data_IF_671790065557
#
_entry.id   IF_671790065557
#
_cell.length_a   1.000
_cell.length_b   1.000
_cell.length_c   1.000
_cell.angle_alpha   90.00
_cell.angle_beta   90.00
_cell.angle_gamma   90.00
#
_symmetry.space_group_name_H-M   'P 1'
#
loop_
_entity.id
_entity.type
_entity.pdbx_description
1 polymer ?
#
# COMPACT_ATOMS: atom_id res chain seq x y z
N UNK A 1 -5.79 -53.11 34.83
CA UNK A 1 -6.98 -54.16 35.39
C UNK A 1 -7.45 -52.98 36.66
N UNK A 2 -9.08 -52.57 36.81
CA UNK A 2 -10.19 -52.16 36.93
C UNK A 2 -9.97 -50.95 36.42
N UNK A 3 -11.03 -50.67 35.23
CA UNK A 3 -12.72 -50.52 35.97
C UNK A 3 -12.91 -48.92 35.53
N UNK A 4 -13.46 -48.83 35.14
CA UNK A 4 -14.62 -48.34 34.52
C UNK A 4 -15.76 -48.03 35.60
N UNK A 5 -15.76 -46.61 35.44
CA UNK A 5 -17.34 -45.91 35.88
C UNK A 5 -17.83 -45.01 34.65
N UNK A 6 -18.85 -44.92 33.89
CA UNK A 6 -19.54 -44.89 33.27
C UNK A 6 -20.83 -44.31 33.69
N UNK A 7 -21.25 -42.79 33.92
CA UNK A 7 -23.22 -42.78 34.07
C UNK A 7 -23.14 -41.37 34.11
N UNK A 8 -23.46 -40.68 33.27
CA UNK A 8 -24.63 -40.11 32.37
C UNK A 8 -25.51 -39.28 33.20
N UNK A 9 -25.70 -37.86 33.24
CA UNK A 9 -27.08 -37.00 33.52
C UNK A 9 -26.39 -36.20 32.05
N UNK A 10 -26.77 -35.76 30.81
CA UNK A 10 -28.42 -35.49 30.70
C UNK A 10 -29.06 -34.41 31.28
N UNK A 11 -29.39 -33.09 30.86
CA UNK A 11 -30.64 -32.25 30.40
C UNK A 11 -30.72 -31.08 31.47
N UNK A 12 -30.57 -29.73 30.70
CA UNK A 12 -31.78 -29.15 30.72
C UNK A 12 -30.96 -27.51 30.84
N UNK A 13 -31.35 -26.52 30.11
CA UNK A 13 -31.59 -24.89 30.60
C UNK A 13 -30.45 -24.34 30.90
N UNK A 14 -29.86 -23.28 30.05
CA UNK A 14 -30.33 -21.60 30.70
C UNK A 14 -29.98 -21.29 29.17
N UNK A 15 -31.44 -21.43 28.52
CA UNK A 15 -31.54 -19.92 27.57
C UNK A 15 -31.53 -18.65 28.15
N UNK A 16 -30.47 -17.71 28.20
CA UNK A 16 -30.25 -16.50 28.43
C UNK A 16 -29.72 -15.80 27.70
N UNK A 17 -30.42 -14.62 26.89
CA UNK A 17 -29.46 -13.70 26.06
C UNK A 17 -28.20 -13.53 26.70
N UNK A 18 -27.54 -13.82 25.20
CA UNK A 18 -26.19 -12.75 24.99
C UNK A 18 -26.93 -11.65 23.81
N UNK A 19 -27.31 -10.34 24.32
CA UNK A 19 -27.63 -9.35 24.00
C UNK A 19 -26.33 -8.72 21.95
N UNK A 20 -27.63 -9.05 21.37
CA UNK A 20 -27.31 -8.60 20.02
C UNK A 20 -26.46 -6.62 19.87
N UNK A 21 -25.21 -6.89 20.33
CA UNK A 21 -24.29 -5.83 19.78
C UNK A 21 -24.19 -6.21 18.47
N UNK A 22 -25.01 -5.63 17.78
CA UNK A 22 -24.99 -5.35 16.55
C UNK A 22 -24.50 -3.52 16.16
N UNK A 23 -23.42 -3.35 16.10
CA UNK A 23 -23.47 -1.75 15.71
C UNK A 23 -24.68 -1.73 14.50
N UNK A 24 -26.16 -0.84 15.08
CA UNK A 24 -26.85 -0.24 14.11
C UNK A 24 -25.95 1.51 14.49
N UNK A 25 -25.49 1.65 13.12
CA UNK A 25 -25.23 3.15 12.54
C UNK A 25 -24.51 2.78 11.03
N UNK A 26 -25.64 3.64 10.35
CA UNK A 26 -25.24 4.25 8.88
C UNK A 26 -24.36 4.71 9.25
N UNK A 27 -22.83 4.57 9.44
CA UNK A 27 -21.60 5.18 8.22
C UNK A 27 -21.95 5.02 7.04
N UNK A 28 -22.84 5.73 6.17
CA UNK A 28 -22.62 6.31 4.94
C UNK A 28 -21.48 6.34 4.58
N UNK A 29 -20.93 5.26 3.79
CA UNK A 29 -19.91 5.38 3.14
C UNK A 29 -19.52 6.26 2.17
N UNK A 30 -18.95 7.58 2.44
CA UNK A 30 -19.13 8.66 1.97
C UNK A 30 -17.70 8.05 0.96
N UNK A 31 -18.37 8.17 -0.03
CA UNK A 31 -16.95 7.70 -1.18
C UNK A 31 -15.43 7.82 -1.12
N UNK A 32 -14.79 7.76 -1.22
CA UNK A 32 -13.01 8.46 -1.50
C UNK A 32 -13.72 9.71 -2.36
N UNK A 33 -14.39 9.72 -3.17
CA UNK A 33 -14.42 10.21 -4.48
C UNK A 33 -15.51 11.53 -3.60
N UNK A 34 -15.98 11.62 -2.93
CA UNK A 34 -16.98 12.36 -1.97
C UNK A 34 -16.46 13.10 -1.06
N UNK A 35 -15.27 12.26 -0.27
CA UNK A 35 -14.45 13.03 0.41
C UNK A 35 -13.67 13.73 0.12
N UNK A 36 -12.97 13.86 -1.75
CA UNK A 36 -12.01 14.51 -2.04
C UNK A 36 -12.74 15.63 -2.80
N UNK A 37 -14.15 15.19 -3.16
CA UNK A 37 -15.42 17.01 -3.35
C UNK A 37 -15.25 17.65 -2.72
N UNK A 38 -15.15 17.17 -1.28
CA UNK A 38 -15.52 17.65 -0.27
C UNK A 38 -14.24 18.77 0.47
N UNK A 39 -13.15 17.90 0.04
CA UNK A 39 -12.23 18.75 0.48
C UNK A 39 -11.53 19.71 -0.29
N UNK A 40 -11.84 19.33 -1.57
CA UNK A 40 -11.51 20.06 -3.19
C UNK A 40 -12.45 21.47 -3.28
N UNK A 41 -13.75 21.88 -1.96
CA UNK A 41 -14.48 22.76 -2.29
C UNK A 41 -13.99 23.26 -0.84
N UNK A 42 -13.42 22.76 0.18
CA UNK A 42 -13.38 23.75 1.35
C UNK A 42 -11.88 24.27 1.22
N UNK A 43 -10.94 23.49 0.03
CA UNK A 43 -9.63 24.59 -0.51
C UNK A 43 -9.94 25.72 -0.73
N UNK A 44 -10.55 25.41 -1.85
CA UNK A 44 -11.45 26.37 -2.87
C UNK A 44 -11.72 27.71 -1.99
N UNK A 45 -13.04 26.95 -1.00
CA UNK A 45 -13.22 28.11 -0.60
C UNK A 45 -12.33 29.25 0.44
N UNK A 46 -11.03 27.87 1.11
CA UNK A 46 -10.15 28.89 1.76
C UNK A 46 -9.56 30.06 1.33
N UNK A 47 -9.24 29.30 -0.46
CA UNK A 47 -8.64 30.33 -1.33
C UNK A 47 -8.99 31.76 -1.55
N UNK A 48 -10.82 31.41 -2.01
CA UNK A 48 -11.65 32.63 -2.39
C UNK A 48 -11.74 33.83 -0.89
N UNK A 49 -11.86 33.12 0.33
CA UNK A 49 -11.19 34.01 1.60
C UNK A 49 -9.95 34.45 1.66
N UNK A 50 -9.13 33.87 1.07
CA UNK A 50 -7.43 34.52 1.22
C UNK A 50 -7.70 35.59 -0.09
N UNK A 51 -7.79 35.70 -1.24
CA UNK A 51 -8.02 36.41 -1.68
C UNK A 51 -8.97 37.22 -1.49
N UNK A 52 -10.31 37.31 -1.26
CA UNK A 52 -10.95 38.36 -0.46
C UNK A 52 -10.28 39.03 0.21
N UNK A 53 -9.54 38.57 1.72
CA UNK A 53 -8.68 38.91 2.57
C UNK A 53 -7.21 39.90 1.86
N UNK A 54 -6.73 39.60 0.85
CA UNK A 54 -5.37 40.03 0.89
C UNK A 54 -5.52 40.95 -0.32
N UNK A 55 -6.33 41.33 -1.15
CA UNK A 55 -6.05 42.49 -2.02
C UNK A 55 -5.08 42.86 -2.74
N UNK A 56 -4.09 42.39 -3.20
CA UNK A 56 -2.96 42.47 -4.39
C UNK A 56 -2.14 41.79 -4.69
N UNK A 57 -1.73 42.17 -5.51
CA UNK A 57 -0.96 41.36 -7.31
C UNK A 57 0.07 40.39 -6.79
N UNK A 58 0.48 39.50 -7.45
CA UNK A 58 1.71 38.40 -7.21
C UNK A 58 3.18 39.15 -8.28
N UNK A 59 4.07 39.81 -7.30
CA UNK A 59 5.26 40.00 -8.12
C UNK A 59 6.23 38.66 -8.28
N UNK A 60 6.32 38.22 -9.54
CA UNK A 60 7.75 37.66 -10.20
C UNK A 60 8.66 38.81 -10.70
N UNK A 61 9.55 38.22 -10.57
CA UNK A 61 11.00 37.42 -10.40
C UNK A 61 12.31 37.75 -10.08
N UNK A 62 13.64 36.84 -9.52
CA UNK A 62 14.88 36.93 -9.52
C UNK A 62 15.86 35.88 -9.79
N UNK A 63 16.29 35.90 -11.00
CA UNK A 63 17.25 34.80 -11.32
C UNK A 63 18.36 34.84 -11.14
N UNK A 64 19.37 33.95 -11.12
CA UNK A 64 20.63 33.98 -11.65
C UNK A 64 21.18 33.20 -11.11
N UNK A 65 22.11 32.23 -12.78
CA UNK A 65 22.42 31.22 -12.82
C UNK A 65 24.16 31.13 -12.77
N UNK A 66 24.65 29.98 -12.00
CA UNK A 66 26.53 30.46 -11.60
C UNK A 66 26.78 29.24 -12.33
N UNK A 67 27.71 29.26 -13.53
CA UNK A 67 28.24 27.87 -14.02
C UNK A 67 29.87 27.82 -13.46
N UNK A 68 30.00 26.69 -13.44
CA UNK A 68 31.69 26.55 -12.84
C UNK A 68 32.06 24.97 -13.42
N UNK A 69 33.13 25.69 -14.16
CA UNK A 69 34.22 24.06 -14.88
C UNK A 69 35.18 23.39 -14.20
N UNK A 70 35.42 22.30 -13.96
CA UNK A 70 36.68 21.60 -13.99
C UNK A 70 36.68 20.47 -14.60
N UNK A 71 38.30 19.88 -15.37
CA UNK A 71 38.58 18.61 -16.22
C UNK A 71 39.46 17.88 -15.16
N UNK A 72 39.36 16.92 -15.45
CA UNK A 72 40.98 15.78 -15.88
C UNK A 72 40.63 14.42 -15.44
N UNK A 73 41.56 13.80 -16.52
CA UNK A 73 41.56 12.36 -16.98
C UNK A 73 42.65 11.77 -16.05
N UNK A 74 42.31 10.04 -15.63
CA UNK A 74 43.03 9.02 -15.57
C UNK A 74 42.55 7.76 -16.06
N UNK A 75 43.32 7.34 -16.72
CA UNK A 75 42.71 5.90 -17.41
C UNK A 75 43.66 4.73 -16.68
N UNK A 76 42.33 3.80 -15.98
CA UNK A 76 43.09 3.07 -15.47
C UNK A 76 42.49 1.50 -16.38
N UNK A 77 42.83 0.65 -16.75
CA UNK A 77 42.24 -0.80 -16.89
C UNK A 77 42.39 -1.62 -16.09
N UNK A 78 41.35 -3.09 -16.30
CA UNK A 78 40.14 -2.62 -16.18
C UNK A 78 40.40 -4.07 -14.73
N UNK A 79 39.98 -3.94 -13.87
CA UNK A 79 39.46 -5.14 -13.05
C UNK A 79 37.80 -5.25 -13.78
N UNK A 80 37.86 -6.46 -13.95
CA UNK A 80 36.41 -7.01 -14.21
C UNK A 80 35.51 -6.54 -13.46
N UNK A 81 34.51 -5.80 -13.46
CA UNK A 81 33.63 -5.18 -12.52
C UNK A 81 32.12 -6.06 -12.48
N UNK A 82 32.54 -5.81 -11.23
CA UNK A 82 31.12 -6.76 -10.64
C UNK A 82 29.74 -6.60 -11.74
N UNK A 83 29.37 -5.11 -12.12
CA UNK A 83 29.03 -4.51 -13.05
C UNK A 83 29.30 -5.45 -14.33
N UNK A 84 30.07 -6.13 -15.28
CA UNK A 84 29.96 -6.87 -16.25
C UNK A 84 30.12 -8.36 -15.82
N UNK A 85 29.85 -8.50 -14.71
CA UNK A 85 28.91 -9.85 -14.75
C UNK A 85 27.85 -9.63 -14.94
N UNK A 86 27.13 -8.88 -14.58
CA UNK A 86 25.78 -8.26 -14.83
C UNK A 86 24.89 -8.43 -16.56
N UNK A 87 26.01 -7.51 -16.83
CA UNK A 87 25.82 -7.21 -18.08
C UNK A 87 25.56 -8.48 -19.74
N UNK A 88 25.49 -9.49 -19.03
CA UNK A 88 25.64 -10.78 -20.46
C UNK A 88 24.24 -11.28 -19.25
N UNK A 89 23.79 -11.23 -18.01
CA UNK A 89 22.40 -11.95 -17.65
C UNK A 89 21.58 -11.98 -18.62
N UNK A 90 20.99 -12.96 -19.33
CA UNK A 90 20.06 -12.82 -20.05
C UNK A 90 19.01 -12.83 -18.96
N UNK A 91 18.10 -12.20 -19.20
CA UNK A 91 16.76 -11.93 -18.14
C UNK A 91 15.96 -13.39 -18.58
N UNK A 92 15.51 -13.98 -17.33
CA UNK A 92 15.24 -15.06 -17.14
C UNK A 92 13.69 -14.99 -17.43
N UNK A 93 13.05 -15.60 -18.36
CA UNK A 93 11.99 -15.79 -18.97
C UNK A 93 11.21 -16.43 -17.61
N UNK A 94 10.09 -15.61 -16.92
CA UNK A 94 9.51 -15.62 -15.90
C UNK A 94 8.31 -16.86 -16.45
N UNK A 95 8.85 -18.64 -15.73
CA UNK A 95 7.75 -19.15 -16.04
C UNK A 95 6.27 -19.24 -16.25
N UNK A 96 5.55 -18.68 -14.86
CA UNK A 96 4.36 -17.99 -14.87
C UNK A 96 4.17 -16.49 -14.87
N UNK A 97 4.20 -15.16 -15.71
CA UNK A 97 3.59 -14.05 -15.66
C UNK A 97 3.06 -13.54 -14.66
N UNK A 98 1.60 -14.40 -15.03
CA UNK A 98 0.62 -14.23 -14.53
C UNK A 98 0.33 -14.15 -13.06
N UNK A 99 1.26 -15.38 -12.54
CA UNK A 99 1.78 -16.04 -10.97
C UNK A 99 2.15 -14.92 -10.32
N UNK A 100 3.39 -14.42 -11.06
CA UNK A 100 4.50 -13.61 -10.94
C UNK A 100 3.80 -11.71 -10.33
N UNK A 101 2.94 -11.81 -11.67
CA UNK A 101 2.12 -10.54 -11.20
C UNK A 101 0.59 -10.69 -10.18
N UNK A 102 0.38 -12.11 -10.04
CA UNK A 102 -0.76 -11.68 -9.02
C UNK A 102 0.28 -12.04 -7.52
N UNK A 103 1.35 -12.25 -7.45
CA UNK A 103 2.53 -12.31 -6.21
C UNK A 103 2.57 -10.89 -5.76
N UNK A 104 3.12 -9.95 -6.65
CA UNK A 104 2.88 -8.65 -6.38
C UNK A 104 1.94 -7.94 -6.21
N UNK A 105 1.10 -7.96 -6.85
CA UNK A 105 -0.01 -7.46 -6.13
C UNK A 105 -0.49 -7.93 -4.56
N UNK A 106 -0.27 -9.40 -4.40
CA UNK A 106 -0.72 -9.53 -2.88
C UNK A 106 0.71 -8.76 -2.04
N UNK A 107 1.37 -8.97 -2.45
CA UNK A 107 2.84 -8.04 -2.01
C UNK A 107 2.55 -6.29 -1.69
N UNK A 108 1.82 -5.68 -2.58
CA UNK A 108 1.61 -4.62 -2.46
C UNK A 108 0.11 -4.39 -1.17
N UNK A 109 -0.99 -5.59 -1.74
CA UNK A 109 -1.90 -5.53 -0.64
C UNK A 109 -1.62 -5.41 0.98
N UNK A 110 -0.15 -6.31 1.00
CA UNK A 110 0.14 -6.49 2.67
C UNK A 110 0.79 -5.40 3.06
N UNK A 111 2.03 -4.41 2.05
CA UNK A 111 1.93 -3.62 2.43
C UNK A 111 1.71 -2.06 3.05
N UNK A 112 0.09 -2.37 2.40
CA UNK A 112 -1.04 -1.17 1.85
C UNK A 112 -1.53 -1.57 3.56
N UNK A 113 -1.86 -3.05 4.02
CA UNK A 113 -2.03 -3.40 5.17
C UNK A 113 -1.05 -2.97 6.55
N UNK A 114 0.00 -3.27 6.35
CA UNK A 114 1.21 -2.97 7.17
C UNK A 114 1.24 -1.09 7.58
N UNK A 115 1.08 -0.63 6.37
CA UNK A 115 1.50 0.75 6.59
C UNK A 115 0.30 1.54 7.05
N UNK A 116 -1.19 1.21 6.84
CA UNK A 116 -2.19 1.75 7.64
C UNK A 116 -2.15 0.99 9.17
N UNK A 117 -1.83 -0.24 9.59
CA UNK A 117 -1.47 -0.05 10.90
C UNK A 117 -0.45 0.37 11.35
N UNK A 118 0.30 0.95 11.01
CA UNK A 118 1.52 1.19 11.27
C UNK A 118 1.24 2.56 11.80
N UNK A 119 0.50 3.94 10.79
CA UNK A 119 -0.12 4.98 11.05
C UNK A 119 -0.94 5.11 12.35
N UNK A 120 -1.92 3.57 12.09
CA UNK A 120 -2.61 3.82 13.26
C UNK A 120 -2.45 3.42 14.83
N UNK A 121 -1.33 2.88 15.15
CA UNK A 121 -0.48 2.01 16.59
C UNK A 121 0.15 3.61 16.49
N UNK A 122 0.91 4.30 15.76
CA UNK A 122 1.85 5.02 16.10
C UNK A 122 3.32 4.44 16.61
N UNK A 123 3.74 3.02 16.15
CA UNK A 123 4.70 2.56 16.50
C UNK A 123 5.37 1.60 15.22
N UNK A 124 6.40 3.12 15.73
CA UNK A 124 7.83 2.84 14.25
C UNK A 124 9.03 2.60 15.01
N UNK A 125 9.41 1.08 14.43
CA UNK A 125 11.25 0.90 14.75
C UNK A 125 11.80 1.74 14.44
N UNK A 126 11.78 2.12 13.60
CA UNK A 126 12.82 3.21 12.89
C UNK A 126 12.22 4.28 12.07
N UNK A 127 12.79 5.60 12.68
CA UNK A 127 12.34 7.10 11.79
C UNK A 127 12.25 6.85 10.65
N UNK A 128 12.65 6.11 10.04
CA UNK A 128 12.86 5.82 7.83
C UNK A 128 11.13 4.89 8.11
N UNK A 129 11.05 4.15 8.64
CA UNK A 129 9.76 3.81 8.94
C UNK A 129 8.29 4.70 8.86
N UNK A 130 8.63 6.12 9.43
CA UNK A 130 8.09 6.69 9.64
C UNK A 130 7.61 7.93 8.75
N UNK A 131 8.09 7.69 7.36
CA UNK A 131 7.62 8.23 6.19
C UNK A 131 7.21 7.90 5.04
N UNK A 132 5.36 8.58 5.44
CA UNK A 132 4.24 7.85 4.65
C UNK A 132 4.83 8.27 3.02
N UNK A 133 5.46 9.01 2.62
CA UNK A 133 5.48 9.62 1.19
C UNK A 133 6.50 8.43 0.50
N UNK A 134 7.79 8.28 1.28
CA UNK A 134 8.25 6.98 0.91
C UNK A 134 8.40 5.84 0.82
N UNK A 135 6.89 5.56 1.63
CA UNK A 135 6.53 3.98 2.24
C UNK A 135 5.49 4.25 0.81
N UNK A 136 4.62 4.37 0.58
CA UNK A 136 3.41 4.83 -0.98
C UNK A 136 4.34 4.79 -1.90
N UNK A 137 5.66 5.55 -2.21
CA UNK A 137 6.30 6.09 -3.42
C UNK A 137 6.63 4.81 -3.54
N UNK A 138 7.55 3.57 -2.63
CA UNK A 138 8.06 2.79 -2.62
C UNK A 138 7.11 1.22 -3.27
N UNK A 139 5.63 1.60 -3.03
CA UNK A 139 4.88 0.53 -3.10
C UNK A 139 4.84 1.01 -4.63
N UNK A 140 4.43 1.90 -5.01
CA UNK A 140 4.11 2.33 -6.52
C UNK A 140 5.58 1.78 -7.61
N UNK A 141 6.60 1.79 -7.42
CA UNK A 141 7.93 1.99 -7.92
C UNK A 141 8.48 0.75 -7.70
N UNK A 142 8.67 0.21 -6.63
CA UNK A 142 9.28 -0.81 -6.45
C UNK A 142 8.99 -2.10 -7.06
N UNK A 143 7.42 -2.41 -6.60
CA UNK A 143 6.79 -3.15 -7.62
C UNK A 143 6.11 -2.99 -8.76
N UNK A 144 6.24 -1.67 -9.29
CA UNK A 144 6.29 -1.21 -10.96
C UNK A 144 4.59 -1.53 -11.08
N UNK A 145 3.63 -1.33 -10.11
CA UNK A 145 2.53 -1.54 -10.09
C UNK A 145 1.78 -1.07 -11.08
N UNK A 146 1.90 -0.38 -11.87
CA UNK A 146 1.08 0.41 -13.51
C UNK A 146 1.31 -1.03 -14.36
N UNK A 147 2.63 -1.22 -14.61
CA UNK A 147 3.27 -2.70 -15.59
C UNK A 147 2.58 -3.72 -14.98
N UNK A 148 2.64 -4.23 -13.97
CA UNK A 148 2.18 -5.58 -13.42
C UNK A 148 0.88 -5.29 -13.77
N UNK A 149 -0.07 -4.46 -13.40
CA UNK A 149 -1.60 -4.02 -13.46
C UNK A 149 -1.80 -4.04 -14.99
N UNK A 150 -1.28 -3.66 -15.72
CA UNK A 150 -1.19 -3.31 -17.54
C UNK A 150 -0.84 -5.26 -18.09
N UNK A 151 0.31 -5.86 -17.33
CA UNK A 151 0.34 -7.26 -18.01
C UNK A 151 -0.60 -8.20 -16.76
N UNK A 152 -1.17 -7.89 -16.07
CA UNK A 152 -1.71 -8.74 -15.71
C UNK A 152 -3.30 -8.54 -16.02
N UNK A 153 -3.60 -7.32 -16.68
CA UNK A 153 -4.80 -7.12 -17.13
C UNK A 153 -5.42 -8.06 -18.92
N UNK A 154 -4.26 -8.31 -18.77
CA UNK A 154 -3.75 -9.21 -20.36
C UNK A 154 -4.34 -10.89 -20.11
N UNK A 155 -4.29 -10.97 -18.96
CA UNK A 155 -4.80 -12.46 -18.54
C UNK A 155 -6.33 -12.73 -18.15
N UNK A 156 -6.98 -11.40 -17.85
CA UNK A 156 -8.56 -11.40 -17.77
C UNK A 156 -9.55 -12.10 -18.44
N UNK A 157 -10.31 -12.29 -18.00
CA UNK A 157 -11.52 -13.47 -18.97
C UNK A 157 -11.61 -12.05 -20.35
N UNK A 158 -11.77 -12.60 -20.95
CA UNK A 158 -11.76 -11.66 -22.45
C UNK A 158 -12.45 -10.29 -22.63
N UNK A 159 -14.29 -10.54 -21.81
CA UNK A 159 -15.49 -9.55 -22.02
C UNK A 159 -15.00 -8.69 -20.90
N UNK A 160 -13.55 -9.06 -19.92
CA UNK A 160 -13.51 -8.14 -18.55
C UNK A 160 -12.22 -7.25 -18.70
N UNK A 161 -11.31 -7.36 -19.33
CA UNK A 161 -9.98 -7.04 -19.65
C UNK A 161 -10.22 -5.18 -19.24
N UNK A 162 -11.17 -4.68 -19.90
CA UNK A 162 -11.15 -2.92 -20.15
C UNK A 162 -11.51 -2.86 -18.31
N UNK A 163 -12.57 -3.58 -17.88
CA UNK A 163 -13.01 -3.15 -16.29
C UNK A 163 -11.80 -3.51 -15.36
N UNK A 164 -11.09 -4.75 -16.02
CA UNK A 164 -9.79 -5.11 -14.84
C UNK A 164 -8.75 -4.14 -15.06
N UNK A 165 -8.47 -3.95 -16.32
CA UNK A 165 -7.40 -2.76 -16.23
C UNK A 165 -8.12 -1.34 -16.04
N UNK A 166 -9.29 -0.87 -15.63
CA UNK A 166 -9.48 0.21 -15.04
C UNK A 166 -9.76 0.24 -13.68
N UNK A 167 -9.99 -0.46 -13.07
CA UNK A 167 -9.94 -0.86 -12.04
C UNK A 167 -8.49 -0.85 -10.55
N UNK A 168 -7.33 -1.54 -12.04
CA UNK A 168 -5.96 -1.72 -11.22
C UNK A 168 -5.28 -0.13 -11.47
N UNK A 169 -5.85 0.71 -12.44
CA UNK A 169 -5.49 1.73 -12.51
C UNK A 169 -6.36 2.73 -11.17
N UNK A 170 -7.22 2.60 -11.00
CA UNK A 170 -8.33 3.12 -9.79
C UNK A 170 -7.02 3.17 -8.71
N UNK A 171 -6.87 1.70 -8.35
CA UNK A 171 -6.14 1.37 -7.70
C UNK A 171 -4.47 2.03 -7.54
N UNK A 172 -3.94 2.29 -8.01
CA UNK A 172 -3.04 2.58 -8.24
C UNK A 172 -2.98 4.61 -8.17
N UNK A 173 -4.42 5.02 -8.92
CA UNK A 173 -4.45 6.53 -8.32
C UNK A 173 -4.60 6.68 -7.21
N UNK A 174 -5.06 5.73 -6.43
CA UNK A 174 -5.64 5.93 -4.47
C UNK A 174 -3.81 6.53 -4.14
N UNK A 175 -2.98 5.60 -4.66
CA UNK A 175 -1.74 5.75 -3.52
C UNK A 175 -1.28 7.00 -4.48
N UNK A 176 -1.26 7.19 -5.74
CA UNK A 176 -0.91 8.09 -6.20
C UNK A 176 -1.65 9.37 -5.94
N UNK A 177 -2.51 9.35 -5.15
CA UNK A 177 -3.29 10.56 -4.28
C UNK A 177 -2.93 11.15 -3.43
N UNK A 178 -2.39 9.92 -2.11
CA UNK A 178 -1.72 10.71 -1.55
C UNK A 178 -0.09 11.38 -1.28
N UNK A 179 0.19 10.88 -2.59
CA UNK A 179 1.78 11.45 -2.79
C UNK A 179 1.34 12.86 -3.10
N UNK A 180 0.45 12.94 -4.05
CA UNK A 180 -0.18 14.33 -4.26
C UNK A 180 -0.52 15.29 -3.06
N UNK A 181 -0.93 14.25 -2.78
CA UNK A 181 -1.82 15.42 -1.06
C UNK A 181 -0.60 15.72 -0.75
N UNK A 182 0.79 15.18 -0.28
CA UNK A 182 1.71 16.11 0.85
C UNK A 182 2.75 16.22 -0.48
N UNK A 183 2.06 16.62 -1.51
CA UNK A 183 3.44 16.74 -2.58
C UNK A 183 4.17 18.52 -2.21
N UNK A 184 3.47 19.29 -1.61
CA UNK A 184 3.97 20.49 -1.09
C UNK A 184 4.79 20.21 0.03
N UNK A 185 4.81 19.39 0.55
CA UNK A 185 6.09 19.30 2.16
C UNK A 185 7.20 18.64 1.14
N UNK A 186 7.74 19.26 1.56
CA UNK A 186 9.64 19.38 1.41
C UNK A 186 10.02 18.26 2.31
N UNK A 187 9.78 18.12 3.44
CA UNK A 187 10.24 17.39 4.57
C UNK A 187 9.73 16.00 4.74
N UNK A 188 10.39 15.01 5.38
CA UNK A 188 9.92 13.85 5.77
C UNK A 188 8.35 13.89 6.47
N UNK A 189 7.41 13.31 5.58
CA UNK A 189 6.07 13.42 6.61
C UNK A 189 5.78 12.29 7.88
N UNK A 190 6.69 13.10 8.46
CA UNK A 190 6.49 11.50 9.87
C UNK A 190 4.71 11.58 10.45
N UNK A 191 4.81 10.58 10.63
CA UNK A 191 3.54 10.03 10.98
C UNK A 191 2.98 10.85 12.39
N UNK A 192 4.42 10.76 13.16
CA UNK A 192 3.53 11.79 14.61
C UNK A 192 3.44 12.98 14.34
N UNK A 193 3.81 13.86 13.57
CA UNK A 193 3.53 14.98 12.96
C UNK A 193 2.32 15.23 11.83
N UNK A 194 1.14 14.49 11.87
CA UNK A 194 0.22 14.40 11.23
C UNK A 194 -0.91 14.56 11.88
N UNK A 195 -2.03 15.50 11.93
CA UNK A 195 -3.07 15.54 12.33
C UNK A 195 -4.00 14.41 11.99
N UNK A 196 -4.90 14.69 13.19
CA UNK A 196 -6.08 12.97 12.48
C UNK A 196 -6.49 12.93 11.24
N UNK A 197 -6.82 13.96 11.05
CA UNK A 197 -7.75 13.99 9.52
C UNK A 197 -6.77 13.80 8.48
N UNK A 198 -6.02 13.43 8.27
CA UNK A 198 -4.39 14.04 7.64
C UNK A 198 -3.88 12.46 7.80
N UNK A 199 -4.51 11.87 8.66
CA UNK A 199 -3.66 9.67 8.96
C UNK A 199 -5.02 9.40 8.72
N UNK A 200 -6.59 9.75 8.56
CA UNK A 200 -7.63 9.49 8.49
C UNK A 200 -7.81 9.39 6.72
N UNK A 201 -7.32 10.47 6.29
CA UNK A 201 -6.82 10.55 4.96
C UNK A 201 -6.04 9.48 3.75
N UNK A 202 -4.88 9.30 4.75
CA UNK A 202 -4.35 8.10 4.21
C UNK A 202 -4.85 6.82 4.32
N UNK A 203 -5.23 6.83 5.83
CA UNK A 203 -6.11 5.54 6.00
C UNK A 203 -7.30 5.13 5.20
N UNK A 204 -7.97 5.77 4.48
CA UNK A 204 -8.81 5.54 4.11
C UNK A 204 -8.55 5.17 2.17
N UNK A 205 -7.34 6.28 2.03
CA UNK A 205 -6.47 5.99 0.91
C UNK A 205 -6.05 4.37 0.59
N UNK A 206 -5.46 3.76 1.40
CA UNK A 206 -4.55 2.90 1.55
C UNK A 206 -5.91 1.60 1.78
N UNK A 207 -6.92 2.00 1.99
CA UNK A 207 -7.60 0.35 2.30
C UNK A 207 -8.68 0.47 0.96
N UNK A 208 -9.37 1.74 0.47
CA UNK A 208 -9.65 1.76 -0.63
C UNK A 208 -8.51 1.28 -2.51
N UNK A 209 -7.05 1.54 -2.09
CA UNK A 209 -6.44 0.55 -2.46
C UNK A 209 -6.63 -0.45 -2.85
N UNK A 210 -6.29 -1.22 -1.76
CA UNK A 210 -6.36 -2.23 -1.24
C UNK A 210 -8.17 -3.00 -1.51
N UNK A 211 -9.43 -2.77 -1.05
CA UNK A 211 -10.44 -3.09 -2.01
C UNK A 211 -10.57 -3.19 -3.49
N UNK A 212 -9.86 -2.30 -3.92
CA UNK A 212 -9.79 -1.62 -5.68
C UNK A 212 -8.69 -3.52 -6.10
N UNK A 213 -7.91 -3.56 -5.08
CA UNK A 213 -6.84 -4.66 -5.51
C UNK A 213 -7.43 -5.87 -5.37
N UNK A 214 -8.13 -6.19 -4.50
CA UNK A 214 -9.35 -7.26 -3.94
C UNK A 214 -10.18 -7.36 -5.39
N UNK A 215 -11.12 -6.15 -5.86
CA UNK A 215 -11.58 -6.44 -6.75
C UNK A 215 -11.28 -6.96 -8.22
N UNK A 216 -9.67 -6.40 -8.31
CA UNK A 216 -8.89 -6.80 -9.27
C UNK A 216 -8.81 -8.22 -9.31
N UNK A 217 -8.06 -8.91 -8.16
CA UNK A 217 -7.34 -10.27 -8.33
C UNK A 217 -9.04 -10.91 -8.86
N UNK A 218 -10.50 -10.37 -8.46
CA UNK A 218 -11.45 -11.49 -8.99
C UNK A 218 -11.45 -11.66 -10.12
N UNK A 219 -11.19 -10.99 -11.49
CA UNK A 219 -10.71 -11.26 -12.53
C UNK A 219 -10.21 -12.12 -12.85
N UNK A 220 -9.80 -13.01 -12.03
CA UNK A 220 -8.43 -14.05 -12.49
C UNK A 220 -9.04 -15.36 -11.86
N UNK A 221 -8.64 -16.74 -12.51
CA UNK A 221 -9.11 -17.75 -11.76
C UNK A 221 -8.00 -18.07 -10.27
N UNK A 222 -9.49 -18.44 -9.59
CA UNK A 222 -9.50 -18.52 -8.27
C UNK A 222 -8.24 -19.38 -7.83
N UNK A 223 -7.56 -20.63 -8.46
CA UNK A 223 -6.88 -21.29 -8.33
C UNK A 223 -5.63 -20.57 -8.52
N UNK A 224 -4.99 -19.52 -9.35
CA UNK A 224 -4.09 -18.84 -9.75
C UNK A 224 -3.57 -17.78 -8.17
N UNK A 225 -4.89 -17.83 -8.13
CA UNK A 225 -4.85 -16.35 -7.08
C UNK A 225 -4.51 -17.38 -5.29
N UNK A 226 -5.00 -18.42 -5.13
CA UNK A 226 -4.67 -19.20 -3.78
C UNK A 226 -2.86 -20.19 -4.04
N UNK A 227 -2.18 -20.02 -5.38
CA UNK A 227 -1.25 -20.20 -5.46
C UNK A 227 -0.63 -19.03 -5.13
N UNK A 228 -0.49 -18.10 -5.58
CA UNK A 228 -0.27 -16.44 -5.23
C UNK A 228 0.01 -16.26 -3.77
N UNK A 229 -1.33 -16.76 -3.22
CA UNK A 229 -1.79 -16.67 -1.52
C UNK A 229 -0.95 -17.23 -0.58
N UNK A 230 -1.04 -18.64 -1.11
CA UNK A 230 -0.12 -19.77 -0.47
C UNK A 230 1.42 -19.25 -0.62
N UNK A 231 1.91 -18.67 -1.66
CA UNK A 231 3.13 -18.26 -1.98
C UNK A 231 3.92 -16.80 -0.62
N UNK A 232 2.93 -15.92 -0.77
CA UNK A 232 3.27 -15.12 0.19
C UNK A 232 2.73 -15.63 1.57
N UNK A 233 2.33 -16.20 2.22
CA UNK A 233 2.01 -16.76 3.42
C UNK A 233 3.16 -17.67 3.82
N UNK A 234 3.83 -18.23 2.76
CA UNK A 234 4.70 -19.37 2.89
C UNK A 234 6.12 -17.96 3.67
N UNK A 235 6.06 -17.24 2.09
CA UNK A 235 7.48 -16.16 2.39
C UNK A 235 7.26 -15.43 4.20
N UNK A 236 5.79 -15.06 4.64
CA UNK A 236 5.91 -14.10 5.80
C UNK A 236 5.90 -15.52 6.72
N UNK A 237 5.71 -16.50 6.52
CA UNK A 237 5.91 -17.52 7.79
C UNK A 237 7.44 -17.70 7.73
N UNK A 238 8.27 -18.00 6.83
CA UNK A 238 9.83 -18.10 6.50
C UNK A 238 10.82 -16.71 7.42
N UNK A 239 9.98 -15.38 6.52
CA UNK A 239 10.39 -14.29 7.44
C UNK A 239 9.99 -14.29 8.90
N UNK A 240 9.01 -14.95 9.55
CA UNK A 240 8.90 -14.89 10.95
C UNK A 240 9.58 -15.85 11.44
N UNK A 241 10.34 -16.88 11.09
CA UNK A 241 11.08 -17.72 11.52
C UNK A 241 13.14 -17.10 11.23
N UNK A 242 13.21 -16.79 10.37
CA UNK A 242 14.81 -16.07 9.76
C UNK A 242 14.77 -14.95 10.99
N UNK A 243 13.91 -14.05 11.39
CA UNK A 243 13.65 -13.40 12.49
C UNK A 243 14.21 -13.56 13.66
N UNK A 244 15.31 -12.83 14.08
CA UNK A 244 16.40 -13.29 15.57
C UNK A 244 15.39 -12.67 16.46
N UNK A 245 15.01 -13.69 17.77
CA UNK A 245 14.43 -13.25 18.71
C UNK A 245 14.41 -11.90 19.73
N UNK A 246 15.44 -11.36 19.41
CA UNK A 246 15.64 -9.95 19.76
C UNK A 246 14.75 -9.02 19.21
N UNK A 247 14.34 -9.09 17.81
CA UNK A 247 13.35 -8.16 17.03
C UNK A 247 12.07 -8.41 17.15
N UNK A 248 11.78 -7.46 18.09
CA UNK A 248 9.75 -7.56 18.50
C UNK A 248 9.33 -7.27 17.02
N UNK A 249 8.57 -7.89 16.64
CA UNK A 249 8.06 -7.75 15.26
C UNK A 249 7.02 -6.93 15.64
N UNK A 250 7.12 -5.58 15.56
CA UNK A 250 6.36 -4.77 15.10
C UNK A 250 5.16 -4.57 14.69
N UNK A 251 4.52 -5.35 14.56
CA UNK A 251 3.25 -5.71 13.76
C UNK A 251 3.42 -6.70 12.92
N UNK A 252 2.58 -7.65 12.96
CA UNK A 252 2.78 -9.04 11.67
C UNK A 252 1.37 -8.56 11.22
N UNK A 253 1.46 -8.97 10.18
CA UNK A 253 -0.14 -9.08 8.75
C UNK A 253 0.01 -10.19 8.65
N UNK A 254 -1.78 -10.38 9.13
CA UNK A 254 -2.00 -11.67 8.63
C UNK A 254 -3.26 -11.63 7.93
N UNK A 255 -3.07 -12.09 6.50
CA UNK A 255 -3.70 -12.02 5.35
C UNK A 255 -4.75 -13.43 5.93
N UNK A 256 -5.99 -13.14 6.14
CA UNK A 256 -7.25 -14.37 6.77
C UNK A 256 -7.85 -14.32 5.58
#
# INVERSE_FOLDING_TARGET
MNMERREVLAGLLCSGLVAAWGPSEAYAQVSFEEFMAEKRRKEKQKELRRMQAEGLVPDADSSSAVDGDISTDTPSQPSQSVLDQYKNVKPEVDADPLKTAIVAILRIQEATLQEARLINTGNFRDLQRNNIKMATKMMIENYKMNDIITKASAFAKPNQINDCSQIGREAVQDLQTILDYFDEQPRELKVSELSADKKEFVIKALTSCRQKLDQFLSYFPTEKIAEGRKQVMEENEMNRKELPADIQILNPVFMN
#
